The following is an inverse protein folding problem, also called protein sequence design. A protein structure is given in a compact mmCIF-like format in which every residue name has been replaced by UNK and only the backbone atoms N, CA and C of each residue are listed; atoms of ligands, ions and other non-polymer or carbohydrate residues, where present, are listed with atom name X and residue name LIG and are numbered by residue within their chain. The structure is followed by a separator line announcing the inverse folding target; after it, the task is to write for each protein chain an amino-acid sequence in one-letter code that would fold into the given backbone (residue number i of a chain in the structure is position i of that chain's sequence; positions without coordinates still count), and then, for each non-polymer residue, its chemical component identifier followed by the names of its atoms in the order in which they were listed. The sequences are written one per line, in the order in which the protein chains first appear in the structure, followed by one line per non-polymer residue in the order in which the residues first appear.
data_IF_944377157979
#
_entry.id   IF_944377157979
#
_cell.length_a   1.000
_cell.length_b   1.000
_cell.length_c   1.000
_cell.angle_alpha   90.00
_cell.angle_beta   90.00
_cell.angle_gamma   90.00
#
_symmetry.space_group_name_H-M   'P 1'
#
loop_
_entity.id
_entity.type
_entity.pdbx_description
1 polymer ?
#
# COMPACT_ATOMS: atom_id res chain seq x y z
N UNK A 1 17.17 -11.39 -13.50
CA UNK A 1 16.23 -10.85 -12.92
C UNK A 1 15.25 -9.74 -13.69
N UNK A 2 13.55 -10.36 -13.58
CA UNK A 2 13.02 -9.22 -14.38
C UNK A 2 12.82 -8.17 -13.46
N UNK A 3 13.10 -6.69 -13.99
CA UNK A 3 12.75 -5.72 -12.87
C UNK A 3 11.11 -5.61 -13.19
N UNK A 4 10.77 -5.07 -12.07
CA UNK A 4 9.48 -4.67 -11.26
C UNK A 4 9.25 -3.33 -12.28
N UNK A 5 8.14 -3.35 -13.22
CA UNK A 5 7.35 -2.11 -13.54
C UNK A 5 7.57 -1.01 -12.58
N UNK A 6 7.88 0.15 -13.11
CA UNK A 6 7.66 1.21 -12.00
C UNK A 6 6.26 2.39 -12.66
N UNK A 7 5.81 2.15 -14.21
CA UNK A 7 5.06 3.38 -14.84
C UNK A 7 3.23 2.53 -14.85
N UNK A 8 2.81 3.45 -14.27
CA UNK A 8 1.55 2.59 -14.67
C UNK A 8 0.64 3.63 -14.85
N UNK A 9 -0.36 3.08 -15.74
CA UNK A 9 -1.46 4.42 -16.27
C UNK A 9 -2.99 4.50 -15.58
N UNK A 10 -2.86 3.62 -14.21
CA UNK A 10 -3.77 3.54 -13.20
C UNK A 10 -3.38 3.75 -11.63
N UNK A 11 -4.58 4.53 -10.96
CA UNK A 11 -3.63 4.37 -9.48
C UNK A 11 -3.16 3.39 -8.94
N UNK A 12 -2.33 3.38 -7.98
CA UNK A 12 -1.86 2.70 -7.17
C UNK A 12 -1.57 3.06 -5.56
N UNK A 13 -1.77 2.00 -4.89
CA UNK A 13 -2.47 1.87 -3.17
C UNK A 13 -1.81 1.31 -2.57
N UNK A 14 -0.31 1.12 -2.00
CA UNK A 14 -0.05 0.29 -1.11
C UNK A 14 -0.76 0.58 0.16
N UNK A 15 -1.00 -0.95 1.00
CA UNK A 15 -1.45 -0.94 2.47
C UNK A 15 -0.58 -2.26 3.20
N UNK A 16 -0.27 -1.31 3.76
CA UNK A 16 1.25 -2.10 4.57
C UNK A 16 1.20 -1.85 5.96
N UNK A 17 1.37 -3.13 6.89
CA UNK A 17 1.63 -3.38 8.55
C UNK A 17 2.72 -2.81 8.80
N UNK A 18 2.91 -2.04 9.91
CA UNK A 18 4.15 -1.81 10.51
C UNK A 18 5.18 -3.08 11.03
N UNK A 19 4.32 -4.11 11.45
CA UNK A 19 4.87 -5.21 11.89
C UNK A 19 4.92 -6.50 10.81
N UNK A 20 4.96 -6.17 9.61
CA UNK A 20 5.24 -7.12 8.85
C UNK A 20 6.43 -7.49 8.24
N UNK A 21 7.15 -8.53 9.15
CA UNK A 21 7.88 -9.36 9.06
C UNK A 21 8.03 -10.30 7.82
N UNK A 22 7.19 -10.30 6.81
CA UNK A 22 7.28 -11.58 5.48
C UNK A 22 7.51 -10.62 4.53
N UNK A 23 6.87 -9.29 4.30
CA UNK A 23 7.64 -8.09 3.40
C UNK A 23 8.21 -6.97 4.11
N UNK A 24 9.38 -6.53 3.75
CA UNK A 24 10.20 -5.20 4.09
C UNK A 24 9.47 -4.36 4.07
N UNK A 25 8.77 -3.64 4.52
CA UNK A 25 8.58 -1.89 5.23
C UNK A 25 8.83 -1.38 4.12
N UNK A 26 10.80 -1.29 4.46
CA UNK A 26 11.38 -0.63 3.81
C UNK A 26 11.66 -0.54 2.50
N UNK A 27 11.86 -2.25 2.00
CA UNK A 27 11.75 -2.01 0.50
C UNK A 27 10.42 -1.57 -0.29
N UNK A 28 9.35 -2.11 0.05
CA UNK A 28 7.88 -1.47 0.04
C UNK A 28 8.05 -0.15 -0.32
N UNK A 29 8.86 0.87 0.93
CA UNK A 29 8.55 1.85 0.32
C UNK A 29 9.50 2.38 -0.21
N UNK A 30 10.67 2.09 -0.84
CA UNK A 30 11.73 2.51 -1.73
C UNK A 30 10.94 2.49 -3.00
N UNK A 31 10.14 0.70 -2.89
CA UNK A 31 9.35 0.40 -4.43
C UNK A 31 8.48 1.78 -4.60
N UNK A 32 7.61 2.11 -4.21
CA UNK A 32 6.89 3.33 -3.94
C UNK A 32 6.88 4.52 -4.21
N UNK A 33 8.01 4.55 -3.70
CA UNK A 33 8.78 6.01 -4.29
C UNK A 33 9.48 6.50 -5.86
N UNK A 34 9.78 5.22 -6.50
CA UNK A 34 10.34 5.10 -7.95
C UNK A 34 8.74 4.80 -8.19
N UNK A 35 7.82 4.62 -8.39
CA UNK A 35 6.17 4.41 -8.55
C UNK A 35 5.67 5.70 -9.68
N UNK A 36 5.46 5.36 -10.94
CA UNK A 36 4.95 6.54 -11.65
C UNK A 36 3.23 6.81 -11.98
N UNK A 37 2.22 6.81 -11.39
CA UNK A 37 1.75 6.74 -11.51
C UNK A 37 0.21 7.87 -11.20
N UNK A 38 -0.97 7.89 -11.97
CA UNK A 38 -2.04 9.18 -11.92
C UNK A 38 -2.40 9.51 -10.63
N UNK A 39 -2.53 8.58 -9.75
CA UNK A 39 -2.38 8.86 -8.25
C UNK A 39 -1.47 7.73 -7.22
N UNK A 40 -0.98 7.76 -6.68
CA UNK A 40 -0.75 7.18 -5.57
C UNK A 40 -0.49 7.42 -4.25
N UNK A 41 -0.52 6.08 -3.26
CA UNK A 41 -0.65 6.44 -1.93
C UNK A 41 0.35 5.37 -0.93
N UNK A 42 0.68 5.47 0.06
CA UNK A 42 1.37 4.46 1.19
C UNK A 42 0.68 4.81 2.15
N UNK A 43 -0.05 3.64 2.30
CA UNK A 43 -1.18 3.66 4.25
C UNK A 43 -0.29 2.67 5.11
N UNK A 44 0.24 3.27 5.83
CA UNK A 44 0.48 2.64 6.81
C UNK A 44 -0.28 2.03 8.15
N UNK A 45 -0.19 0.90 8.48
CA UNK A 45 -1.36 0.30 9.33
C UNK A 45 -0.37 -0.17 10.82
N UNK A 46 -1.01 0.77 11.96
CA UNK A 46 0.12 0.98 12.68
C UNK A 46 0.18 -0.12 14.27
N UNK A 47 -1.46 -1.09 13.67
CA UNK A 47 -1.19 -2.26 14.83
C UNK A 47 -1.62 -2.93 13.85
N UNK A 48 -0.68 -3.33 12.91
CA UNK A 48 -0.72 -4.79 11.91
C UNK A 48 0.26 -5.03 11.72
N UNK A 49 0.53 -7.15 11.25
CA UNK A 49 1.53 -6.87 10.77
C UNK A 49 0.81 -7.24 9.01
N UNK A 50 1.50 -8.83 8.40
CA UNK A 50 1.21 -9.40 6.94
C UNK A 50 -0.33 -8.83 6.51
N UNK A 51 -1.55 -8.53 7.01
CA UNK A 51 -2.85 -8.87 7.42
C UNK A 51 -3.57 -7.97 7.28
N UNK A 52 -3.32 -6.52 6.97
CA UNK A 52 -3.87 -5.16 7.81
C UNK A 52 -5.92 -5.46 7.32
N UNK A 53 -5.93 -6.06 6.15
CA UNK A 53 -7.56 -6.16 6.09
C UNK A 53 -8.15 -7.12 6.97
N UNK A 54 -6.87 -8.12 7.68
CA UNK A 54 -7.85 -9.17 8.74
C UNK A 54 -7.70 -8.69 9.95
N UNK A 55 -6.46 -7.71 10.80
CA UNK A 55 -6.51 -7.27 11.74
C UNK A 55 -6.79 -6.45 12.21
N UNK A 56 -7.08 -4.72 10.98
CA UNK A 56 -7.94 -3.87 11.35
C UNK A 56 -8.99 -3.35 10.36
N UNK A 57 -9.37 -4.16 10.59
CA UNK A 57 -10.54 -4.53 9.15
C UNK A 57 -11.41 -2.86 9.06
N UNK A 58 -12.39 -2.65 10.23
CA UNK A 58 -12.53 -1.28 10.37
C UNK A 58 -11.45 -0.34 9.76
N UNK A 59 -10.50 0.15 9.78
CA UNK A 59 -9.77 0.96 9.16
C UNK A 59 -8.82 0.12 8.03
N UNK A 60 -9.42 -0.73 7.69
CA UNK A 60 -9.40 -1.09 6.30
C UNK A 60 -9.91 -0.86 5.35
N UNK A 61 -11.41 -1.15 5.60
CA UNK A 61 -12.67 -0.31 5.02
C UNK A 61 -12.64 1.32 4.71
N UNK A 62 -12.40 1.73 5.84
CA UNK A 62 -12.35 3.20 6.03
C UNK A 62 -11.14 4.04 4.63
N UNK A 63 -10.24 3.13 4.88
CA UNK A 63 -8.79 3.53 3.70
C UNK A 63 -9.65 3.24 2.27
N UNK A 64 -10.25 2.16 2.55
CA UNK A 64 -11.02 1.58 1.30
C UNK A 64 -11.60 2.86 0.69
N UNK A 65 -12.73 2.61 0.94
CA UNK A 65 -13.81 4.39 1.32
C UNK A 65 -13.01 5.46 0.72
N UNK A 66 -12.20 5.87 1.66
CA UNK A 66 -11.54 6.92 1.20
C UNK A 66 -10.85 7.04 -0.15
N UNK A 67 -10.02 5.83 -0.51
CA UNK A 67 -9.86 5.71 -2.04
C UNK A 67 -10.77 5.64 -3.37
N UNK A 68 -12.04 4.82 -2.85
CA UNK A 68 -13.08 5.21 -4.06
C UNK A 68 -13.75 6.54 -4.00
N UNK A 69 -13.81 7.47 -3.12
CA UNK A 69 -14.63 8.33 -3.14
C UNK A 69 -13.67 9.74 -3.77
N UNK A 70 -12.02 9.36 -4.18
CA UNK A 70 -11.41 10.31 -4.77
C UNK A 70 -11.40 9.82 -6.37
N UNK A 71 -12.10 9.02 -6.71
CA UNK A 71 -12.40 9.06 -8.51
C UNK A 71 -14.03 9.33 -8.44
#
# INVERSE_FOLDING_TARGET
MNESSINYKVPIYIIHGKYDYQVSQTLARKYFDKIKAPDKAFYTFENSAHSPNAEEPERFVSVVRQIDSKN
#
